data_IF_248955429697
#
_entry.id   IF_248955429697
#
_cell.length_a   1.000
_cell.length_b   1.000
_cell.length_c   1.000
_cell.angle_alpha   90.00
_cell.angle_beta   90.00
_cell.angle_gamma   90.00
#
_symmetry.space_group_name_H-M   'P 1'
#
loop_
_entity.id
_entity.type
_entity.pdbx_description
1 polymer ?
#
# COMPACT_ATOMS: atom_id res chain seq x y z
N UNK A 1 87.29 -41.11 -1.99
CA UNK A 1 86.67 -41.97 -1.35
C UNK A 1 85.95 -40.89 -0.24
N UNK A 2 84.28 -40.32 -0.94
CA UNK A 2 83.32 -39.78 -0.43
C UNK A 2 82.08 -40.50 -0.59
N UNK A 3 81.87 -40.58 0.29
CA UNK A 3 80.56 -41.69 0.45
C UNK A 3 79.26 -40.47 0.83
N UNK A 4 78.26 -40.13 -0.51
CA UNK A 4 77.28 -39.34 -0.75
C UNK A 4 76.07 -39.99 0.18
N UNK A 5 75.33 -40.01 0.80
CA UNK A 5 74.23 -40.06 1.46
C UNK A 5 72.89 -39.50 0.68
N UNK A 6 72.18 -40.47 0.05
CA UNK A 6 70.90 -39.32 -1.07
C UNK A 6 69.49 -39.94 0.29
N UNK A 7 68.85 -38.63 0.78
CA UNK A 7 67.98 -38.41 1.54
C UNK A 7 66.57 -38.59 0.61
N UNK A 8 65.93 -39.72 0.40
CA UNK A 8 64.83 -39.64 -0.33
C UNK A 8 63.64 -38.76 0.72
N UNK A 9 63.12 -37.60 0.53
CA UNK A 9 62.10 -36.62 0.60
C UNK A 9 60.94 -37.46 0.28
N UNK A 10 59.49 -38.21 1.29
CA UNK A 10 58.47 -38.16 0.86
C UNK A 10 57.77 -37.11 1.00
N UNK A 11 57.07 -36.58 0.08
CA UNK A 11 56.25 -35.39 0.19
C UNK A 11 54.96 -36.75 0.72
N UNK A 12 54.20 -36.36 1.67
CA UNK A 12 52.60 -36.27 2.08
C UNK A 12 51.71 -35.12 1.70
N UNK A 13 51.13 -35.58 0.41
CA UNK A 13 49.62 -34.30 0.42
C UNK A 13 48.88 -34.88 1.14
N UNK A 14 48.40 -34.02 2.12
CA UNK A 14 47.29 -33.88 3.14
C UNK A 14 46.74 -33.06 1.88
N UNK A 15 45.45 -33.86 1.66
CA UNK A 15 44.28 -33.35 0.84
C UNK A 15 43.41 -32.90 2.61
N UNK A 16 43.53 -31.19 2.26
CA UNK A 16 42.57 -30.47 2.76
C UNK A 16 41.27 -30.42 2.22
N UNK A 17 40.31 -31.14 2.70
CA UNK A 17 38.77 -31.34 2.31
C UNK A 17 38.28 -30.01 2.56
N UNK A 18 38.31 -29.02 1.72
CA UNK A 18 37.06 -28.03 1.86
C UNK A 18 35.95 -28.54 2.21
N UNK A 19 35.53 -28.56 3.87
CA UNK A 19 33.86 -28.46 3.41
C UNK A 19 33.77 -26.92 3.52
N UNK A 20 33.01 -27.01 2.13
CA UNK A 20 32.53 -25.34 1.77
C UNK A 20 30.61 -25.93 2.96
N UNK A 21 31.05 -24.94 3.90
CA UNK A 21 29.76 -24.49 4.61
C UNK A 21 29.37 -24.18 4.27
N UNK A 22 28.14 -24.31 3.33
CA UNK A 22 27.11 -23.30 2.34
C UNK A 22 26.61 -22.75 3.73
N UNK A 23 26.45 -21.43 3.57
CA UNK A 23 25.68 -20.72 4.08
C UNK A 23 24.10 -21.08 4.03
N UNK A 24 23.47 -21.83 4.93
CA UNK A 24 22.34 -21.86 4.95
C UNK A 24 21.42 -20.96 4.74
N UNK A 25 21.13 -19.84 3.75
CA UNK A 25 20.14 -19.00 3.62
C UNK A 25 18.65 -19.61 4.71
N UNK A 26 18.90 -18.40 5.53
CA UNK A 26 17.71 -18.99 6.41
C UNK A 26 16.57 -18.86 5.84
N UNK A 27 15.88 -20.10 5.52
CA UNK A 27 14.63 -20.26 4.38
C UNK A 27 13.50 -19.71 4.98
N UNK A 28 13.82 -19.85 6.66
CA UNK A 28 12.75 -19.14 7.30
C UNK A 28 12.49 -17.61 7.79
N UNK A 29 13.24 -16.52 7.08
CA UNK A 29 12.59 -15.40 6.81
C UNK A 29 11.55 -15.17 5.86
N UNK A 30 11.01 -14.29 6.19
CA UNK A 30 9.92 -13.65 5.11
C UNK A 30 9.85 -11.91 5.31
N UNK A 31 10.33 -11.67 4.61
CA UNK A 31 10.40 -10.01 4.57
C UNK A 31 9.11 -9.23 3.42
N UNK A 32 7.87 -8.79 4.11
CA UNK A 32 7.25 -8.05 3.89
C UNK A 32 7.46 -6.84 3.38
N UNK A 33 7.09 -5.89 2.52
CA UNK A 33 6.92 -4.17 1.96
C UNK A 33 5.74 -3.81 1.73
N UNK A 34 4.87 -3.22 2.64
CA UNK A 34 3.89 -2.21 2.98
C UNK A 34 3.55 -1.23 2.88
N UNK A 35 2.57 -0.46 2.51
CA UNK A 35 1.96 0.44 1.83
C UNK A 35 0.80 0.48 3.22
N UNK A 36 0.04 -0.45 4.07
CA UNK A 36 -0.71 -0.16 4.52
C UNK A 36 -0.25 0.59 6.00
N UNK A 37 -1.64 1.13 6.86
CA UNK A 37 -1.24 1.58 7.95
C UNK A 37 -1.45 0.62 8.93
N UNK A 38 -1.19 1.18 10.24
CA UNK A 38 -0.21 0.76 11.53
C UNK A 38 -1.43 0.04 12.19
N UNK A 39 -3.00 0.21 11.96
CA UNK A 39 -3.74 -0.61 12.67
C UNK A 39 -3.55 -2.12 11.82
N UNK A 40 -3.40 -2.10 10.61
CA UNK A 40 -3.46 -3.10 9.81
C UNK A 40 -2.10 -4.17 9.80
N UNK A 41 -1.48 -3.41 9.79
CA UNK A 41 0.50 -3.76 9.95
C UNK A 41 0.38 -4.60 11.82
N UNK A 42 -0.30 -4.25 12.62
CA UNK A 42 -0.50 -4.88 14.19
C UNK A 42 -1.52 -6.16 14.23
N UNK A 43 -2.63 -6.11 13.28
CA UNK A 43 -3.26 -7.10 12.74
C UNK A 43 -2.67 -8.26 12.15
N UNK A 44 -1.61 -8.08 11.20
CA UNK A 44 -0.70 -8.93 10.35
C UNK A 44 0.54 -9.36 11.11
N UNK A 45 1.02 -8.35 11.97
CA UNK A 45 2.55 -9.04 13.19
C UNK A 45 1.34 -10.35 14.04
N UNK A 46 0.37 -9.78 14.13
CA UNK A 46 -0.33 -10.96 15.57
C UNK A 46 -0.78 -12.02 14.35
N UNK A 47 -1.51 -12.00 13.53
CA UNK A 47 -2.01 -13.18 13.07
C UNK A 47 -0.45 -14.30 12.13
N UNK A 48 0.27 -13.38 11.35
CA UNK A 48 1.60 -13.81 11.04
C UNK A 48 2.73 -14.69 12.12
N UNK A 49 2.38 -13.56 13.51
CA UNK A 49 3.11 -14.74 14.41
C UNK A 49 2.47 -15.92 14.93
N UNK A 50 0.91 -16.12 14.94
CA UNK A 50 0.36 -16.79 15.40
C UNK A 50 0.50 -17.87 14.84
N UNK A 51 0.46 -17.73 13.15
CA UNK A 51 0.50 -18.54 12.36
C UNK A 51 2.11 -19.39 12.26
N UNK A 52 2.80 -18.38 12.10
CA UNK A 52 4.18 -19.03 11.75
C UNK A 52 5.25 -19.13 13.19
N UNK A 53 5.03 -19.21 14.24
CA UNK A 53 5.79 -19.01 15.32
C UNK A 53 7.77 -19.13 14.93
N UNK A 54 7.91 -19.92 13.89
CA UNK A 54 9.10 -20.74 13.26
C UNK A 54 9.91 -19.79 12.51
N UNK A 55 8.66 -18.65 12.14
CA UNK A 55 9.69 -18.13 11.14
C UNK A 55 9.94 -16.62 11.40
N UNK A 56 10.99 -16.16 10.80
CA UNK A 56 11.16 -14.72 11.24
C UNK A 56 10.32 -13.65 9.80
N UNK A 57 9.60 -13.28 10.36
CA UNK A 57 8.54 -12.54 9.56
C UNK A 57 9.08 -11.17 9.82
N UNK A 58 9.62 -10.25 8.74
CA UNK A 58 10.14 -8.64 8.92
C UNK A 58 9.19 -7.86 8.35
N UNK A 59 8.48 -6.83 8.37
CA UNK A 59 7.10 -5.67 8.26
C UNK A 59 8.11 -4.73 8.08
N UNK A 60 8.10 -4.22 7.10
CA UNK A 60 8.67 -3.09 6.56
C UNK A 60 7.54 -2.32 5.79
N UNK A 61 7.37 -0.82 6.46
CA UNK A 61 6.05 -0.01 5.62
C UNK A 61 7.16 1.19 5.16
N UNK A 62 6.36 1.46 3.84
CA UNK A 62 7.33 2.40 2.95
C UNK A 62 5.64 2.88 2.21
N UNK A 63 6.07 4.23 1.58
CA UNK A 63 5.08 4.63 0.33
C UNK A 63 5.13 3.74 -0.92
N UNK A 64 4.04 3.64 -1.89
CA UNK A 64 3.86 2.75 -3.00
C UNK A 64 4.66 3.27 -3.59
N UNK A 65 4.84 4.33 -4.04
CA UNK A 65 6.25 4.35 -4.95
C UNK A 65 7.40 4.44 -4.21
N UNK A 66 7.74 4.54 -2.85
CA UNK A 66 9.19 4.08 -2.67
C UNK A 66 9.11 1.98 -2.67
N UNK A 67 7.90 1.64 -2.28
CA UNK A 67 7.97 -0.17 -2.43
C UNK A 67 8.33 -0.29 -3.81
N UNK A 68 7.57 0.37 -4.93
CA UNK A 68 7.73 0.11 -6.44
C UNK A 68 9.24 0.41 -6.75
N UNK A 69 9.57 1.63 -6.76
CA UNK A 69 10.78 1.67 -6.86
C UNK A 69 12.04 1.28 -6.11
N UNK A 70 11.65 0.87 -5.23
CA UNK A 70 13.46 -0.17 -5.05
C UNK A 70 12.76 -1.79 -5.35
N UNK A 71 11.98 -1.89 -5.40
CA UNK A 71 11.87 -3.61 -5.72
C UNK A 71 11.98 -3.53 -7.25
N UNK A 72 12.05 -2.03 -8.05
CA UNK A 72 12.19 -2.26 -9.30
C UNK A 72 13.76 -2.53 -9.62
N UNK A 73 14.38 -1.42 -9.06
CA UNK A 73 15.95 -1.24 -8.90
C UNK A 73 16.74 -2.46 -8.21
N UNK A 74 16.27 -3.49 -7.32
CA UNK A 74 16.99 -4.36 -6.44
C UNK A 74 16.74 -5.21 -7.66
N UNK A 75 15.40 -5.60 -7.95
CA UNK A 75 14.78 -6.53 -8.90
C UNK A 75 14.91 -7.89 -7.93
N UNK A 76 15.94 -8.98 -8.54
CA UNK A 76 15.96 -10.61 -8.11
C UNK A 76 16.60 -10.50 -6.54
N UNK A 77 17.12 -9.97 -6.76
CA UNK A 77 18.48 -9.23 -5.50
C UNK A 77 17.66 -8.66 -4.07
N UNK A 78 16.38 -8.29 -4.27
CA UNK A 78 15.67 -7.35 -3.13
C UNK A 78 15.59 -8.16 -2.47
N UNK A 79 15.65 -7.28 -1.01
CA UNK A 79 15.59 -7.92 0.61
C UNK A 79 13.72 -8.38 0.58
N UNK A 80 12.97 -7.77 -0.11
CA UNK A 80 11.22 -8.08 -0.03
C UNK A 80 10.88 -9.29 -0.80
N UNK A 81 10.51 -9.84 -0.28
CA UNK A 81 10.25 -11.39 -0.98
C UNK A 81 8.23 -11.34 -1.05
N UNK A 82 7.79 -10.39 -0.24
CA UNK A 82 6.03 -10.40 -0.93
C UNK A 82 5.88 -8.78 -0.74
N UNK A 83 5.31 -8.01 -1.95
CA UNK A 83 4.79 -6.78 -2.00
C UNK A 83 3.10 -7.19 -1.20
N UNK A 84 3.04 -6.38 0.23
CA UNK A 84 2.07 -6.22 0.66
C UNK A 84 1.06 -4.80 0.61
N UNK A 85 -0.94 -5.38 -0.04
CA UNK A 85 -1.84 -4.06 -0.04
C UNK A 85 -0.76 -3.07 -0.75
N UNK A 86 0.11 -3.17 -2.14
CA UNK A 86 0.14 -2.33 -2.83
C UNK A 86 -0.81 -1.97 -3.80
N UNK A 87 -0.38 -0.32 -4.69
CA UNK A 87 -2.06 0.09 -5.48
C UNK A 87 -1.29 -0.38 -6.64
N UNK A 88 -2.51 -0.97 -7.51
CA UNK A 88 -2.37 -1.52 -8.65
C UNK A 88 -1.80 -0.80 -9.53
N UNK A 89 -1.37 -0.08 -10.14
CA UNK A 89 -0.67 1.33 -10.55
C UNK A 89 1.01 1.13 -10.87
N UNK A 90 1.20 0.97 -9.35
CA UNK A 90 2.54 0.48 -9.46
C UNK A 90 2.98 -0.69 -9.13
N UNK A 91 1.65 -1.77 -9.41
CA UNK A 91 2.00 -3.09 -9.43
C UNK A 91 2.07 -3.46 -11.06
N UNK A 92 1.40 -2.57 -11.71
CA UNK A 92 1.49 -2.89 -13.12
C UNK A 92 2.89 -1.98 -13.51
N UNK A 93 3.20 -1.25 -13.25
CA UNK A 93 4.73 -0.51 -13.09
C UNK A 93 5.61 -1.98 -12.77
N UNK A 94 5.47 -2.51 -11.86
CA UNK A 94 6.63 -3.23 -11.36
C UNK A 94 6.05 -5.04 -12.30
N UNK A 95 5.07 -5.46 -12.75
CA UNK A 95 4.97 -6.43 -13.87
C UNK A 95 5.63 -5.90 -15.04
N UNK A 96 5.54 -4.72 -15.57
CA UNK A 96 6.06 -4.27 -17.20
C UNK A 96 7.66 -4.08 -16.50
N UNK A 97 7.99 -4.41 -15.51
CA UNK A 97 9.92 -3.86 -15.30
C UNK A 97 10.20 -5.74 -15.05
N UNK A 98 9.16 -6.71 -14.59
CA UNK A 98 9.68 -7.98 -14.98
C UNK A 98 10.03 -8.47 -13.67
N UNK A 99 9.54 -7.80 -12.77
CA UNK A 99 10.15 -8.05 -11.07
C UNK A 99 9.47 -8.65 -9.91
N UNK A 100 7.94 -9.18 -10.56
CA UNK A 100 7.33 -9.90 -9.78
C UNK A 100 7.12 -11.67 -10.67
N UNK A 101 7.21 -12.64 -9.48
CA UNK A 101 6.96 -13.75 -10.30
C UNK A 101 5.52 -13.97 -10.68
N UNK A 102 5.28 -14.82 -11.36
CA UNK A 102 3.87 -15.12 -11.78
C UNK A 102 3.34 -16.13 -11.07
N UNK A 103 1.80 -15.55 -10.66
CA UNK A 103 0.95 -16.99 -9.68
C UNK A 103 0.09 -17.44 -10.74
N UNK A 104 0.07 -17.49 -12.12
CA UNK A 104 -0.58 -18.34 -12.70
C UNK A 104 -0.92 -19.53 -12.18
N UNK A 105 -1.80 -20.47 -12.03
CA UNK A 105 -2.61 -21.64 -11.73
C UNK A 105 -1.82 -21.79 -10.27
N UNK A 106 -1.63 -20.91 -9.76
CA UNK A 106 -1.17 -21.39 -8.40
C UNK A 106 -2.29 -20.99 -7.28
N UNK A 107 -3.37 -19.86 -7.46
CA UNK A 107 -4.20 -19.40 -6.91
C UNK A 107 -5.30 -19.51 -7.72
N UNK A 108 -6.83 -19.79 -6.61
CA UNK A 108 -8.24 -19.76 -7.44
C UNK A 108 -8.62 -18.40 -7.05
N UNK A 109 -8.58 -17.61 -8.63
CA UNK A 109 -8.99 -16.50 -8.95
C UNK A 109 -10.62 -15.74 -8.86
N UNK A 110 -11.35 -17.21 -9.17
CA UNK A 110 -12.07 -17.20 -9.49
C UNK A 110 -13.29 -16.39 -8.23
N UNK A 111 -12.50 -16.93 -6.98
CA UNK A 111 -13.30 -16.73 -5.37
C UNK A 111 -13.39 -14.99 -5.22
N UNK A 112 -12.45 -14.32 -6.11
CA UNK A 112 -12.57 -12.72 -6.18
C UNK A 112 -13.59 -12.12 -7.05
N UNK A 113 -13.74 -10.82 -6.97
CA UNK A 113 -15.01 -10.17 -7.86
C UNK A 113 -14.32 -9.67 -9.29
N UNK A 114 -15.06 -9.62 -10.46
CA UNK A 114 -14.11 -9.51 -11.33
C UNK A 114 -13.72 -8.59 -11.78
N UNK A 115 -14.32 -7.46 -11.20
CA UNK A 115 -13.73 -6.11 -11.45
C UNK A 115 -12.50 -5.57 -10.24
N UNK A 116 -12.23 -7.06 -9.92
CA UNK A 116 -10.97 -6.92 -8.53
C UNK A 116 -9.56 -7.62 -9.59
N UNK A 117 -9.96 -7.93 -10.59
CA UNK A 117 -8.95 -9.07 -10.97
C UNK A 117 -8.80 -8.35 -12.89
N UNK A 118 -8.32 -7.32 -12.81
CA UNK A 118 -7.87 -6.57 -14.45
C UNK A 118 -7.08 -7.57 -14.86
N UNK A 119 -7.17 -7.79 -15.95
CA UNK A 119 -6.19 -8.60 -17.13
C UNK A 119 -5.03 -7.71 -17.18
N UNK A 120 -4.69 -7.00 -16.59
CA UNK A 120 -3.33 -6.48 -16.54
C UNK A 120 -2.81 -6.98 -15.82
N UNK A 121 -3.52 -7.56 -14.31
CA UNK A 121 -2.29 -8.22 -12.94
C UNK A 121 -2.62 -9.09 -12.66
N UNK A 122 -3.59 -9.98 -13.74
CA UNK A 122 -4.57 -11.18 -12.94
C UNK A 122 -3.71 -12.54 -12.72
N UNK A 123 -2.29 -12.50 -13.72
CA UNK A 123 -1.15 -13.55 -13.61
C UNK A 123 0.09 -13.55 -12.73
N UNK A 124 -0.17 -12.02 -11.77
CA UNK A 124 0.93 -12.39 -10.96
C UNK A 124 0.23 -10.97 -9.60
N UNK A 125 -0.79 -11.04 -9.62
CA UNK A 125 -1.33 -10.17 -8.07
C UNK A 125 -2.92 -10.83 -7.67
N UNK A 126 -2.61 -11.28 -6.19
CA UNK A 126 -4.35 -11.49 -5.16
C UNK A 126 -4.73 -9.83 -5.36
N UNK A 127 -5.86 -9.84 -5.61
CA UNK A 127 -6.68 -8.86 -4.71
C UNK A 127 -6.48 -8.57 -3.05
N UNK A 128 -6.40 -7.59 -2.36
CA UNK A 128 -6.43 -7.69 -0.93
C UNK A 128 -7.34 -6.48 -0.80
N UNK A 129 -7.61 -5.28 -1.18
CA UNK A 129 -8.27 -4.17 -0.54
C UNK A 129 -8.92 -3.68 -1.58
N UNK A 130 -9.88 -2.70 -1.53
CA UNK A 130 -10.67 -1.70 -2.38
C UNK A 130 -10.71 -1.11 -0.85
N UNK A 131 -10.24 0.38 -1.29
CA UNK A 131 -10.15 1.77 -0.36
C UNK A 131 -10.66 2.64 -0.83
N UNK A 132 -11.92 3.15 -0.10
CA UNK A 132 -12.24 4.56 -0.83
C UNK A 132 -11.44 5.39 0.35
N UNK A 133 -11.52 6.93 -0.42
CA UNK A 133 -11.26 7.92 -0.13
C UNK A 133 -13.09 8.91 0.59
N UNK A 134 -12.44 9.66 0.86
CA UNK A 134 -13.25 11.10 1.77
C UNK A 134 -12.28 11.88 2.54
N UNK A 135 -13.57 13.44 2.77
CA UNK A 135 -13.07 14.33 2.89
C UNK A 135 -13.53 14.37 4.63
N UNK A 136 -11.80 14.46 5.17
CA UNK A 136 -12.26 13.96 6.31
C UNK A 136 -11.89 15.23 7.31
N UNK A 137 -12.77 15.60 8.61
CA UNK A 137 -12.90 16.68 9.26
C UNK A 137 -12.50 16.24 10.60
N UNK A 138 -11.60 17.14 11.25
CA UNK A 138 -11.92 17.47 13.01
C UNK A 138 -12.51 18.52 13.21
N UNK A 139 -14.06 17.78 13.97
CA UNK A 139 -15.06 18.87 14.35
C UNK A 139 -14.24 20.17 15.13
N UNK A 140 -13.14 19.81 16.37
CA UNK A 140 -12.90 20.62 16.94
C UNK A 140 -12.20 21.31 16.75
N UNK A 141 -11.16 21.44 15.45
CA UNK A 141 -10.43 22.30 15.22
C UNK A 141 -11.07 23.51 14.58
N UNK A 142 -11.98 22.88 13.60
CA UNK A 142 -13.20 23.78 12.80
C UNK A 142 -13.80 24.91 14.15
N UNK A 143 -14.38 24.00 14.83
CA UNK A 143 -15.31 25.12 15.99
C UNK A 143 -13.90 26.05 16.74
N UNK A 144 -13.55 25.27 16.99
CA UNK A 144 -11.75 26.20 18.19
C UNK A 144 -11.54 27.69 17.11
N UNK A 145 -11.44 27.05 15.70
CA UNK A 145 -11.33 28.21 14.46
C UNK A 145 -12.09 29.23 13.83
N UNK A 146 -13.16 28.61 14.37
CA UNK A 146 -14.56 29.63 13.73
C UNK A 146 -15.03 29.16 11.92
N UNK A 147 -14.36 28.20 11.67
CA UNK A 147 -14.63 27.51 10.50
C UNK A 147 -16.22 27.22 10.21
N UNK A 148 -16.63 27.06 9.35
CA UNK A 148 -17.65 26.34 8.83
C UNK A 148 -16.82 25.17 8.18
N UNK A 149 -18.28 23.99 8.41
CA UNK A 149 -18.05 22.62 7.88
C UNK A 149 -17.98 22.94 6.37
N UNK A 150 -17.12 21.89 5.67
CA UNK A 150 -17.22 22.72 4.38
C UNK A 150 -18.58 21.33 3.52
N UNK A 151 -19.18 21.85 2.50
CA UNK A 151 -19.95 21.19 1.60
C UNK A 151 -19.60 20.65 0.39
N UNK A 152 -18.37 21.40 0.01
CA UNK A 152 -17.93 21.08 -1.44
C UNK A 152 -16.00 21.55 -1.51
N UNK A 153 -15.68 21.08 -2.49
CA UNK A 153 -14.14 21.10 -2.98
C UNK A 153 -13.83 22.86 -2.60
N UNK A 154 -15.02 23.06 -3.51
CA UNK A 154 -14.45 24.85 -3.44
C UNK A 154 -14.24 25.43 -2.18
N UNK A 155 -15.46 25.34 -1.28
CA UNK A 155 -14.96 25.89 0.17
C UNK A 155 -13.57 25.74 0.79
N UNK A 156 -13.17 24.73 0.30
CA UNK A 156 -11.97 24.50 0.90
C UNK A 156 -11.07 25.62 0.08
N UNK A 157 -10.86 26.03 -0.57
CA UNK A 157 -10.34 27.11 -1.30
C UNK A 157 -10.44 28.78 -0.13
N UNK A 158 -11.35 28.58 0.06
CA UNK A 158 -11.59 30.03 1.11
C UNK A 158 -9.67 30.20 1.88
N UNK A 159 -9.44 31.01 2.06
CA UNK A 159 -8.50 31.62 2.72
C UNK A 159 -8.25 31.37 4.03
N UNK A 160 -9.59 31.29 4.67
CA UNK A 160 -9.54 31.11 6.26
C UNK A 160 -9.18 29.93 6.80
N UNK A 161 -9.00 28.67 5.38
CA UNK A 161 -8.21 27.18 5.80
C UNK A 161 -6.94 27.11 5.62
N UNK A 162 -6.47 28.13 5.09
CA UNK A 162 -4.57 28.22 5.58
C UNK A 162 -3.93 27.57 6.40
N UNK A 163 -3.42 26.52 5.41
CA UNK A 163 -2.62 25.72 6.22
C UNK A 163 -3.26 25.18 7.44
N UNK A 164 -4.96 24.61 7.66
CA UNK A 164 -5.35 23.86 7.75
C UNK A 164 -6.03 22.62 6.92
N UNK A 165 -5.36 22.30 5.70
CA UNK A 165 -5.67 20.84 5.25
C UNK A 165 -4.36 20.40 4.59
N UNK A 166 -4.98 19.08 4.59
CA UNK A 166 -3.54 18.45 4.43
C UNK A 166 -4.31 17.24 3.53
N UNK A 167 -3.32 16.73 2.48
CA UNK A 167 -3.30 15.28 1.35
C UNK A 167 -2.14 15.09 1.22
N UNK A 168 -2.26 13.41 1.25
CA UNK A 168 -1.25 13.21 0.23
C UNK A 168 -0.90 13.51 -0.78
N UNK A 169 1.09 13.42 -0.61
CA UNK A 169 1.31 13.95 -2.35
C UNK A 169 0.78 12.40 -3.58
N UNK A 170 0.17 12.93 -4.84
CA UNK A 170 -0.46 11.86 -5.62
C UNK A 170 0.80 11.26 -6.18
N UNK A 171 1.98 11.99 -6.17
CA UNK A 171 3.78 11.23 -6.84
C UNK A 171 4.04 10.11 -5.81
N UNK A 172 4.07 10.27 -4.34
CA UNK A 172 3.88 9.51 -3.48
C UNK A 172 3.27 8.36 -3.06
N UNK A 173 1.91 8.65 -2.93
CA UNK A 173 0.60 7.54 -2.24
C UNK A 173 -0.74 6.93 -3.40
N UNK A 174 -0.63 6.36 -3.22
CA UNK A 174 -1.83 6.04 -3.85
C UNK A 174 -3.06 6.51 -3.45
N UNK A 175 -3.60 6.81 -1.92
CA UNK A 175 -4.13 8.06 -1.24
C UNK A 175 -4.40 9.11 -1.85
N UNK A 176 -3.11 9.83 -2.25
CA UNK A 176 -3.23 11.15 -2.95
C UNK A 176 -3.67 11.09 -4.27
N UNK A 177 -2.93 10.14 -4.76
CA UNK A 177 -3.02 9.40 -6.98
C UNK A 177 -4.95 9.58 -7.00
N UNK A 178 -5.65 8.76 -5.98
CA UNK A 178 -6.77 8.63 -6.31
C UNK A 178 -7.70 9.62 -6.18
N UNK A 179 -7.49 10.88 -5.44
CA UNK A 179 -7.86 11.79 -5.14
C UNK A 179 -7.62 12.99 -6.29
N UNK A 180 -6.67 12.89 -6.86
CA UNK A 180 -6.24 13.87 -8.25
C UNK A 180 -6.77 12.81 -9.60
N UNK A 181 -6.99 11.44 -9.45
CA UNK A 181 -7.22 11.25 -10.53
C UNK A 181 -8.93 11.29 -10.72
N UNK A 182 -9.84 11.03 -9.46
CA UNK A 182 -11.44 11.25 -9.74
C UNK A 182 -11.46 12.59 -9.61
N UNK A 183 -10.76 13.98 -9.30
CA UNK A 183 -11.02 15.32 -9.67
C UNK A 183 -10.82 15.22 -11.41
N UNK A 184 -9.69 15.00 -11.91
CA UNK A 184 -9.60 15.23 -12.62
C UNK A 184 -10.76 14.12 -14.02
N UNK A 185 -11.38 12.92 -13.48
CA UNK A 185 -12.51 12.54 -14.48
C UNK A 185 -13.77 13.29 -14.09
N UNK A 186 -14.12 14.08 -13.01
CA UNK A 186 -15.24 14.71 -12.96
C UNK A 186 -15.34 16.09 -13.49
N UNK A 187 -14.19 16.50 -13.64
CA UNK A 187 -13.86 18.44 -14.47
C UNK A 187 -13.22 18.30 -14.95
N UNK A 188 -12.40 17.38 -15.43
CA UNK A 188 -11.04 17.23 -16.44
C UNK A 188 -10.37 17.31 -15.95
N UNK A 189 -8.17 17.65 -17.00
CA UNK A 189 -7.03 17.54 -16.07
C UNK A 189 -6.91 19.15 -15.69
N UNK A 190 -7.61 19.70 -17.03
CA UNK A 190 -7.01 21.17 -17.01
C UNK A 190 -8.02 21.91 -15.44
N UNK A 191 -8.74 22.13 -15.01
CA UNK A 191 -9.56 22.01 -14.19
C UNK A 191 -9.10 21.64 -12.45
N UNK A 192 -9.05 19.88 -12.77
CA UNK A 192 -8.42 19.71 -11.76
C UNK A 192 -7.35 20.03 -10.98
N UNK A 193 -6.56 20.32 -11.96
CA UNK A 193 -4.90 20.83 -11.76
C UNK A 193 -4.76 21.97 -11.18
N UNK A 194 -5.84 23.30 -11.97
CA UNK A 194 -5.90 24.77 -11.52
C UNK A 194 -6.62 24.46 -9.97
N UNK A 195 -7.52 23.40 -9.89
CA UNK A 195 -7.66 23.62 -8.34
C UNK A 195 -6.91 23.29 -6.99
N UNK A 196 -5.73 22.06 -7.46
CA UNK A 196 -5.21 21.62 -6.79
C UNK A 196 -3.90 23.19 -6.61
N UNK A 197 -3.53 23.98 -7.34
CA UNK A 197 -2.89 24.83 -7.51
C UNK A 197 -2.72 26.07 -6.45
N UNK A 198 -4.70 26.52 -6.71
CA UNK A 198 -5.47 27.16 -6.06
C UNK A 198 -5.87 26.74 -4.41
N UNK A 199 -5.98 25.42 -3.88
CA UNK A 199 -5.56 24.55 -2.53
C UNK A 199 -4.49 24.69 -2.23
N UNK A 200 -3.36 24.70 -2.88
CA UNK A 200 -1.82 24.39 -2.02
C UNK A 200 -1.61 25.71 -1.28
N UNK A 201 -2.24 26.98 -1.37
CA UNK A 201 -2.17 27.86 -0.16
C UNK A 201 -2.55 27.53 1.02
N UNK A 202 -3.86 26.74 1.32
CA UNK A 202 -4.47 25.98 2.27
C UNK A 202 -3.81 24.59 2.67
N UNK A 203 -3.23 23.80 2.12
CA UNK A 203 -2.18 22.76 2.20
C UNK A 203 -1.39 23.22 3.17
N UNK A 204 -0.89 22.65 4.70
CA UNK A 204 -0.27 22.33 5.85
C UNK A 204 1.03 21.92 4.75
N UNK A 205 0.80 20.63 4.61
CA UNK A 205 2.02 19.62 3.96
C UNK A 205 1.03 18.58 2.98
N UNK A 206 1.50 18.34 1.70
CA UNK A 206 1.23 16.88 0.92
C UNK A 206 2.49 15.95 1.63
N UNK A 207 2.00 15.23 2.09
CA UNK A 207 2.24 13.93 3.05
C UNK A 207 2.84 12.50 2.15
N UNK A 208 3.97 12.30 2.44
CA UNK A 208 4.27 11.36 1.67
C UNK A 208 3.48 9.78 1.85
N UNK A 209 3.04 9.38 3.37
CA UNK A 209 2.05 8.33 3.45
C UNK A 209 0.83 8.65 3.12
N UNK A 210 -0.16 8.00 2.75
CA UNK A 210 -1.68 7.82 2.65
C UNK A 210 -2.33 7.96 3.98
N UNK A 211 -1.31 7.56 5.29
CA UNK A 211 -1.95 8.10 6.58
C UNK A 211 -2.20 8.78 7.01
N UNK A 212 -0.91 9.89 6.58
CA UNK A 212 -0.49 11.07 6.78
C UNK A 212 -1.98 12.42 7.28
N UNK A 213 -2.29 12.73 6.14
CA UNK A 213 -4.15 13.53 6.55
C UNK A 213 -4.86 13.39 7.90
N UNK A 214 -4.93 11.79 7.59
CA UNK A 214 -5.96 11.31 9.00
C UNK A 214 -5.08 11.57 10.66
N UNK A 215 -3.64 11.19 10.66
CA UNK A 215 -3.11 11.26 11.55
C UNK A 215 -2.92 13.01 11.86
N UNK A 216 -2.60 13.57 11.03
CA UNK A 216 -2.80 14.88 11.01
C UNK A 216 -3.73 15.45 11.34
N UNK A 217 -4.86 15.19 11.20
CA UNK A 217 -6.33 15.73 12.14
C UNK A 217 -6.53 14.97 13.55
N UNK A 218 -5.93 13.61 13.36
CA UNK A 218 -6.01 13.04 14.98
C UNK A 218 -5.27 14.12 16.17
N UNK A 219 -3.81 14.73 15.07
CA UNK A 219 -3.38 16.07 16.08
C UNK A 219 -3.70 16.79 16.43
N UNK A 220 -4.74 17.13 15.59
CA UNK A 220 -5.16 18.72 15.70
C UNK A 220 -4.80 19.39 15.19
N UNK A 221 -3.65 19.09 14.10
CA UNK A 221 -2.82 20.07 13.45
C UNK A 221 -3.28 20.68 12.33
N UNK A 222 -4.73 19.96 11.63
CA UNK A 222 -5.46 20.38 10.42
C UNK A 222 -6.98 20.28 10.59
N UNK A 223 -7.71 20.96 9.97
CA UNK A 223 -9.38 20.74 10.07
C UNK A 223 -10.02 19.85 9.25
N UNK A 224 -8.81 19.78 7.77
CA UNK A 224 -9.51 19.09 6.59
C UNK A 224 -8.21 18.33 6.65
N UNK A 225 -8.58 16.88 6.02
CA UNK A 225 -7.81 15.77 5.74
C UNK A 225 -8.32 15.00 4.10
N UNK A 226 -7.71 14.77 3.20
CA UNK A 226 -8.19 13.70 2.04
C UNK A 226 -7.59 13.06 2.32
N UNK A 227 -8.42 11.49 3.45
CA UNK A 227 -7.55 10.33 3.94
C UNK A 227 -8.52 9.53 3.68
N UNK A 228 -8.47 8.36 3.45
CA UNK A 228 -8.71 7.28 3.51
C UNK A 228 -10.04 6.88 4.80
N UNK A 229 -11.05 6.49 4.33
CA UNK A 229 -12.30 5.98 5.39
C UNK A 229 -12.33 5.30 6.24
N UNK A 230 -11.31 4.23 6.03
CA UNK A 230 -10.82 2.89 6.79
C UNK A 230 -10.21 3.53 7.56
N UNK A 231 -8.86 4.20 7.50
CA UNK A 231 -8.14 4.96 8.71
C UNK A 231 -8.96 6.11 9.39
N UNK A 232 -9.71 6.50 8.80
CA UNK A 232 -10.70 7.51 9.48
C UNK A 232 -11.71 7.05 10.94
N UNK A 233 -12.37 6.28 10.00
CA UNK A 233 -13.45 4.85 10.94
C UNK A 233 -12.40 3.92 11.77
N UNK A 234 -11.47 3.61 11.69
CA UNK A 234 -10.65 3.20 12.73
C UNK A 234 -10.33 3.61 14.11
N UNK A 235 -9.89 5.37 13.57
CA UNK A 235 -9.07 6.05 14.90
C UNK A 235 -11.53 6.34 15.45
N UNK A 236 -11.94 7.17 14.81
CA UNK A 236 -13.52 6.69 15.62
C UNK A 236 -14.19 5.68 16.15
N UNK A 237 -13.47 4.09 15.85
CA UNK A 237 -13.98 3.31 16.60
C UNK A 237 -13.22 2.63 17.62
N UNK A 238 -11.63 4.12 17.57
CA UNK A 238 -10.53 3.97 18.64
C UNK A 238 -11.32 4.74 19.57
N UNK A 239 -11.88 5.81 19.73
CA UNK A 239 -12.67 6.63 20.39
C UNK A 239 -12.53 7.87 20.44
N UNK A 240 -11.69 8.65 18.53
CA UNK A 240 -11.66 9.64 18.43
C UNK A 240 -13.18 10.46 17.73
N UNK A 241 -14.18 10.92 18.57
CA UNK A 241 -14.97 10.93 18.39
C UNK A 241 -15.44 12.46 17.86
N UNK A 242 -14.21 13.46 17.49
CA UNK A 242 -14.11 14.48 16.83
C UNK A 242 -13.71 14.61 15.18
N UNK A 243 -13.47 13.02 14.87
CA UNK A 243 -13.26 12.89 13.13
C UNK A 243 -14.63 12.51 12.94
N UNK A 244 -15.22 13.12 11.84
CA UNK A 244 -16.06 12.76 10.96
C UNK A 244 -15.73 12.98 9.22
N UNK A 245 -16.67 12.24 8.56
CA UNK A 245 -16.10 11.73 6.83
C UNK A 245 -17.39 12.01 6.43
N UNK A 246 -16.92 13.17 5.13
CA UNK A 246 -17.63 13.62 4.31
C UNK A 246 -17.44 13.61 3.36
N UNK A 247 -18.91 13.41 1.80
CA UNK A 247 -18.67 13.05 0.76
C UNK A 247 -19.04 14.56 0.17
N UNK A 248 -18.28 15.22 -0.82
CA UNK A 248 -18.56 15.96 -1.93
C UNK A 248 -19.74 15.01 -3.11
N UNK A 249 -20.34 15.91 -4.19
CA UNK A 249 -21.01 15.65 -5.25
C UNK A 249 -20.29 14.93 -6.02
N UNK A 250 -18.94 15.29 -6.42
CA UNK A 250 -17.60 14.05 -7.30
C UNK A 250 -17.88 12.61 -7.16
N UNK A 251 -18.44 12.35 -5.48
CA UNK A 251 -18.32 11.21 -5.11
C UNK A 251 -16.72 11.04 -4.22
N UNK A 252 -17.06 9.56 -3.34
CA UNK A 252 -15.77 9.14 -2.99
C UNK A 252 -14.61 8.67 -3.91
N UNK A 253 -13.37 9.25 -4.22
CA UNK A 253 -12.40 7.75 -4.87
C UNK A 253 -12.40 6.41 -4.19
N UNK A 254 -11.43 6.12 -5.28
CA UNK A 254 -11.50 4.68 -4.83
C UNK A 254 -10.49 4.20 -5.53
N UNK A 255 -9.37 2.66 -5.24
CA UNK A 255 -8.08 2.43 -5.77
C UNK A 255 -8.50 0.65 -5.01
N UNK A 256 -8.03 -0.22 -5.59
CA UNK A 256 -7.84 -1.43 -5.49
C UNK A 256 -6.41 -1.44 -5.22
N UNK A 257 -5.94 -2.33 -4.25
CA UNK A 257 -4.41 -2.76 -3.90
C UNK A 257 -4.59 -4.25 -3.66
N UNK A 258 -3.21 -4.89 -4.03
CA UNK A 258 -2.80 -6.12 -3.70
C UNK A 258 -1.43 -6.93 -3.38
N UNK A 259 -1.66 -7.73 -3.41
CA UNK A 259 -0.17 -8.58 -3.19
C UNK A 259 0.32 -9.72 -3.97
N UNK A 260 1.70 -9.72 -3.84
CA UNK A 260 2.53 -10.00 -5.17
C UNK A 260 3.69 -10.80 -4.50
N UNK A 261 3.82 -12.24 -5.52
CA UNK A 261 5.51 -12.05 -4.92
C UNK A 261 6.98 -11.40 -6.01
N UNK A 262 8.08 -11.15 -5.12
CA UNK A 262 9.19 -10.56 -5.71
C UNK A 262 9.81 -11.61 -6.32
N UNK A 263 10.01 -10.99 -8.03
CA UNK A 263 10.80 -12.05 -8.82
C UNK A 263 11.86 -12.95 -8.34
N UNK A 264 11.68 -14.29 -8.48
CA UNK A 264 13.11 -15.21 -7.94
C UNK A 264 12.45 -15.89 -6.13
N UNK A 265 11.24 -14.90 -5.57
CA UNK A 265 11.19 -15.59 -4.01
C UNK A 265 10.05 -16.65 -3.91
N UNK A 266 9.44 -17.30 -5.16
CA UNK A 266 8.65 -17.69 -5.00
C UNK A 266 8.93 -19.69 -4.94
N UNK A 267 10.05 -19.36 -5.10
CA UNK A 267 10.87 -21.10 -4.76
C UNK A 267 11.15 -21.21 -3.30
N UNK A 268 11.03 -19.93 -2.63
CA UNK A 268 11.12 -19.94 -0.87
C UNK A 268 9.85 -20.71 -0.29
N UNK A 269 10.32 -21.97 0.04
CA UNK A 269 8.86 -22.24 0.94
C UNK A 269 7.70 -21.32 1.95
N UNK A 270 8.56 -21.10 2.77
CA UNK A 270 8.28 -19.82 3.71
C UNK A 270 7.26 -18.66 2.94
N UNK A 271 8.04 -18.09 1.96
CA UNK A 271 7.43 -17.01 1.04
C UNK A 271 6.08 -17.80 0.76
N UNK A 272 5.87 -18.65 0.07
CA UNK A 272 4.85 -19.45 -0.65
C UNK A 272 3.87 -19.61 0.48
N UNK A 273 4.33 -20.42 1.90
CA UNK A 273 3.39 -20.00 3.08
C UNK A 273 2.73 -19.23 3.04
N UNK A 274 3.20 -18.12 3.86
CA UNK A 274 2.68 -16.87 4.46
C UNK A 274 1.98 -16.49 3.23
N UNK A 275 2.35 -16.35 1.72
CA UNK A 275 1.34 -15.96 0.53
C UNK A 275 0.39 -16.57 0.94
N UNK A 276 0.34 -17.70 1.06
CA UNK A 276 -0.80 -18.60 0.87
C UNK A 276 -1.91 -17.92 2.16
N UNK A 277 -1.59 -18.35 3.04
CA UNK A 277 -1.87 -17.87 4.16
C UNK A 277 -2.44 -16.43 4.44
N UNK A 278 -2.27 -15.06 3.65
CA UNK A 278 -2.43 -13.87 3.60
C UNK A 278 -3.60 -13.98 2.86
N UNK A 279 -4.04 -14.88 1.87
CA UNK A 279 -4.76 -14.62 0.46
C UNK A 279 -5.68 -16.13 0.94
N UNK A 280 -5.66 -16.70 1.90
CA UNK A 280 -6.70 -17.54 1.98
C UNK A 280 -7.82 -16.75 3.54
N UNK A 281 -6.50 -16.52 4.27
CA UNK A 281 -7.15 -16.18 5.78
C UNK A 281 -7.51 -14.59 5.78
N UNK A 282 -5.87 -14.15 6.00
CA UNK A 282 -5.89 -12.71 6.34
C UNK A 282 -6.51 -11.46 5.41
N UNK A 283 -7.01 -11.71 3.90
CA UNK A 283 -7.38 -10.84 3.39
C UNK A 283 -9.00 -10.83 3.59
N UNK A 284 -9.21 -11.62 4.38
CA UNK A 284 -10.46 -11.87 4.59
C UNK A 284 -11.02 -11.07 5.80
N UNK A 285 -10.40 -11.73 7.07
CA UNK A 285 -10.27 -10.89 8.32
C UNK A 285 -9.59 -9.27 8.31
N UNK A 286 -8.64 -8.96 7.39
CA UNK A 286 -8.44 -8.04 7.72
C UNK A 286 -9.71 -6.86 6.76
N UNK A 287 -10.51 -7.59 5.58
CA UNK A 287 -11.49 -7.02 5.47
C UNK A 287 -12.75 -7.10 6.04
N UNK A 288 -12.90 -7.77 7.19
CA UNK A 288 -14.10 -8.11 8.08
C UNK A 288 -14.13 -6.81 9.12
N UNK A 289 -12.73 -6.73 9.41
CA UNK A 289 -12.45 -5.64 10.35
C UNK A 289 -12.24 -4.33 9.93
N UNK A 290 -11.89 -3.46 8.72
CA UNK A 290 -11.49 -2.84 8.75
C UNK A 290 -12.15 -1.95 6.85
N UNK A 291 -12.77 -3.05 6.18
CA UNK A 291 -12.65 -2.50 4.62
C UNK A 291 -14.02 -3.51 4.30
N UNK A 292 -14.77 -2.69 4.54
CA UNK A 292 -16.45 -3.46 4.42
C UNK A 292 -16.33 -3.69 3.09
N UNK A 293 -16.23 -2.63 1.67
CA UNK A 293 -15.61 -2.88 0.46
C UNK A 293 -15.60 -4.34 0.34
N UNK A 294 -16.49 -5.32 -0.07
CA UNK A 294 -15.39 -6.66 -0.97
C UNK A 294 -14.45 -6.82 -1.97
N UNK A 295 -13.41 -7.55 -2.11
CA UNK A 295 -13.05 -8.04 -2.68
C UNK A 295 -13.28 -9.31 -3.18
N UNK A 296 -13.95 -10.38 -2.22
CA UNK A 296 -14.02 -11.62 -2.39
C UNK A 296 -15.37 -11.64 -2.73
N UNK A 297 -16.01 -12.67 -3.74
CA UNK A 297 -16.97 -12.78 -3.65
C UNK A 297 -17.94 -13.61 -2.50
N UNK A 298 -19.12 -13.36 -2.48
CA UNK A 298 -20.16 -14.29 -1.25
C UNK A 298 -19.57 -14.10 0.04
N UNK A 299 -19.13 -11.89 0.18
CA UNK A 299 -18.60 -11.55 1.79
C UNK A 299 -19.57 -11.03 1.69
N UNK A 300 -19.98 -10.08 2.92
CA UNK A 300 -20.22 -9.48 3.72
C UNK A 300 -20.23 -8.90 4.98
N UNK A 301 -19.75 -7.69 4.84
CA UNK A 301 -18.69 -7.19 6.23
C UNK A 301 -19.74 -6.12 6.70
N UNK A 302 -19.32 -6.07 8.01
CA UNK A 302 -20.13 -4.70 8.91
C UNK A 302 -18.96 -4.67 9.59
N UNK A 303 -18.09 -3.05 9.21
CA UNK A 303 -17.73 -2.51 10.43
C UNK A 303 -18.34 -1.37 10.76
N UNK A 304 -18.40 -1.33 12.15
CA UNK A 304 -19.24 -0.45 13.09
C UNK A 304 -18.59 1.27 12.44
N UNK A 305 -19.34 1.97 12.69
CA UNK A 305 -19.14 4.12 11.83
C UNK A 305 -18.44 3.70 10.52
N UNK A 306 -18.72 3.02 9.89
CA UNK A 306 -18.38 3.40 8.44
C UNK A 306 -19.53 3.47 7.64
N UNK A 307 -19.29 4.23 6.24
CA UNK A 307 -20.45 5.22 6.09
C UNK A 307 -20.73 4.17 5.11
N UNK A 308 -22.50 4.35 5.10
CA UNK A 308 -23.44 3.69 4.33
C UNK A 308 -23.17 4.43 2.87
N UNK A 309 -24.13 3.81 2.15
CA UNK A 309 -24.40 4.32 0.66
C UNK A 309 -23.66 5.46 -0.18
N UNK A 310 -22.42 5.17 0.19
CA UNK A 310 -21.14 5.63 -0.64
C UNK A 310 -21.36 5.55 -2.04
N UNK A 311 -21.34 7.00 -2.50
CA UNK A 311 -21.24 7.34 -4.10
C UNK A 311 -19.91 7.49 -4.46
N UNK A 312 -19.63 6.48 -4.82
CA UNK A 312 -18.62 6.06 -5.52
C UNK A 312 -17.86 7.35 -6.68
N UNK A 313 -17.13 8.03 -7.09
CA UNK A 313 -16.56 8.41 -8.25
C UNK A 313 -15.98 7.42 -9.63
N UNK A 314 -15.78 8.19 -10.05
CA UNK A 314 -15.87 7.42 -11.62
C UNK A 314 -14.14 7.24 -11.78
N UNK A 315 -13.66 6.02 -11.61
CA UNK A 315 -12.55 5.46 -11.67
C UNK A 315 -12.07 4.81 -13.01
N UNK A 316 -12.76 4.78 -14.08
CA UNK A 316 -12.86 4.56 -15.00
C UNK A 316 -11.48 4.85 -15.99
N UNK A 317 -10.56 3.86 -16.56
CA UNK A 317 -9.53 3.96 -17.60
C UNK A 317 -8.13 4.84 -16.43
N UNK A 318 -8.21 4.33 -14.86
CA UNK A 318 -7.20 4.14 -14.46
C UNK A 318 -6.60 3.35 -14.25
N UNK A 319 -5.26 3.55 -14.90
CA UNK A 319 -4.07 2.53 -15.51
C UNK A 319 -2.64 3.38 -15.00
N UNK A 320 -2.04 2.63 -15.59
CA UNK A 320 -0.53 3.07 -15.51
C UNK A 320 0.06 4.30 -16.25
N UNK A 321 -0.41 4.11 -17.60
CA UNK A 321 -0.10 5.09 -18.75
C UNK A 321 -0.94 6.47 -18.07
N UNK A 322 -1.92 6.30 -17.76
CA UNK A 322 -3.07 7.36 -17.26
C UNK A 322 -2.35 8.20 -15.90
N UNK A 323 -1.98 7.25 -14.93
CA UNK A 323 -1.34 7.59 -13.77
C UNK A 323 0.60 8.45 -14.13
N UNK A 324 0.90 7.82 -14.78
CA UNK A 324 2.23 8.45 -15.42
C UNK A 324 2.57 9.76 -16.11
N UNK A 325 1.13 9.69 -16.90
CA UNK A 325 0.63 11.02 -18.13
C UNK A 325 0.42 12.47 -16.59
N UNK A 326 -0.39 11.76 -15.85
CA UNK A 326 -1.15 12.51 -14.80
C UNK A 326 -0.05 13.47 -13.61
N UNK A 327 1.18 12.33 -12.91
CA UNK A 327 1.80 12.49 -12.34
C UNK A 327 2.98 13.89 -12.69
N UNK A 328 3.54 13.38 -14.27
CA UNK A 328 4.22 14.09 -14.75
C UNK A 328 3.92 15.65 -14.80
N UNK A 329 2.49 16.13 -15.06
CA UNK A 329 2.03 17.63 -14.69
C UNK A 329 1.91 18.23 -13.18
N UNK A 330 1.97 17.34 -12.55
CA UNK A 330 2.01 17.55 -10.98
C UNK A 330 2.94 18.25 -10.43
N UNK A 331 2.17 19.55 -9.84
CA UNK A 331 4.07 20.23 -9.25
C UNK A 331 4.32 20.22 -7.71
N UNK A 332 3.51 19.95 -7.68
CA UNK A 332 3.27 20.21 -5.65
C UNK A 332 4.01 18.99 -5.00
#
# INVERSE_FOLDING_TARGET
MKITKSLLFTLLLAGTAFVSTGCSKNNNTVTIYTSTEDYNIALMKKCLGEQFPNYKIVIEEKSTSEIAAQVIEEGSSSACDIVFAEEYGYLEKMIGQGVLDSIKGDYDLSRYLDDTVPASVNEYVLPNIRCGGGIIINKKVLEDRGLTKPTSYNDLLDSSYRGLVSMASPKSSGTGYMFLYSLVKAWGETEALSYFDSLTPNVLAYTTSGSGPVNALVNREVAVGFGMISQAVDKINSGNNELEVLFFEEGAPCNLYGNAIVKGKKAKTAVKEVMDYLDSFYTNESNRLYYPEPVLKNTNYNVANFPENIQYADMTGNNLAAKEALLAKWTH
#
